data_IF_909384213111
#
_entry.id   IF_909384213111
#
_cell.length_a   1.000
_cell.length_b   1.000
_cell.length_c   1.000
_cell.angle_alpha   90.00
_cell.angle_beta   90.00
_cell.angle_gamma   90.00
#
_symmetry.space_group_name_H-M   'P 1'
#
loop_
_entity.id
_entity.type
_entity.pdbx_description
1 polymer ?
#
# COMPACT_ATOMS: atom_id res chain seq x y z
N UNK A 1 -3.19 18.35 4.01
CA UNK A 1 -3.55 16.98 4.09
C UNK A 1 -2.47 16.34 3.81
N UNK A 2 -2.41 15.61 5.37
CA UNK A 2 -0.69 14.67 5.69
C UNK A 2 -1.55 13.15 5.35
N UNK A 3 -0.66 12.27 4.72
CA UNK A 3 -0.88 11.08 4.42
C UNK A 3 -1.17 10.11 5.98
N UNK A 4 -0.54 10.83 6.92
CA UNK A 4 -0.90 10.06 8.02
C UNK A 4 -2.23 9.96 8.85
N UNK A 5 -3.03 10.96 7.95
CA UNK A 5 -4.60 10.75 8.76
C UNK A 5 -5.63 9.73 8.12
N UNK A 6 -4.91 8.70 7.04
CA UNK A 6 -5.94 7.95 6.32
C UNK A 6 -5.40 6.74 7.19
N UNK A 7 -6.79 5.50 6.85
CA UNK A 7 -6.62 4.35 7.15
C UNK A 7 -7.16 3.70 5.76
N UNK A 8 -5.79 2.47 6.21
CA UNK A 8 -6.11 1.98 4.51
C UNK A 8 -6.42 0.09 4.70
N UNK A 9 -6.85 -0.65 3.72
CA UNK A 9 -7.70 -2.10 4.15
C UNK A 9 -5.84 -3.01 3.60
N UNK A 10 -5.74 -3.70 4.18
CA UNK A 10 -4.67 -4.90 3.92
C UNK A 10 -4.58 -5.43 2.90
N UNK A 11 -4.49 -6.81 2.75
CA UNK A 11 -4.80 -7.76 1.65
C UNK A 11 -5.69 -8.51 2.82
N UNK A 12 -5.80 -8.56 3.56
CA UNK A 12 -6.58 -9.06 4.37
C UNK A 12 -7.69 -8.75 5.20
N UNK A 13 -8.19 -7.35 4.92
CA UNK A 13 -9.09 -6.43 5.04
C UNK A 13 -9.29 -6.06 6.25
N UNK A 14 -7.47 -6.02 7.28
CA UNK A 14 -7.95 -5.38 8.43
C UNK A 14 -7.55 -3.76 8.17
N UNK A 15 -8.03 -3.15 8.63
CA UNK A 15 -7.61 -1.70 8.94
C UNK A 15 -5.91 -1.58 9.34
N UNK A 16 -5.38 -0.55 8.68
CA UNK A 16 -3.90 -0.76 8.67
C UNK A 16 -3.90 1.29 8.89
N UNK A 17 -3.28 1.83 9.99
CA UNK A 17 -2.95 3.31 10.19
C UNK A 17 -1.95 3.87 9.35
N UNK A 18 -1.92 4.38 8.17
CA UNK A 18 -0.82 4.94 7.61
C UNK A 18 0.09 5.73 8.34
N UNK A 19 -0.61 6.53 9.87
CA UNK A 19 0.60 6.78 10.93
C UNK A 19 1.79 5.96 11.50
N UNK A 20 0.93 4.94 11.66
CA UNK A 20 2.56 3.69 11.97
C UNK A 20 3.75 3.75 10.52
N UNK A 21 3.57 4.65 9.74
CA UNK A 21 4.80 4.86 9.11
C UNK A 21 5.85 5.99 8.52
N UNK A 22 4.79 6.99 10.07
CA UNK A 22 5.33 8.16 10.05
C UNK A 22 6.96 8.53 10.32
N UNK A 23 7.89 8.86 9.54
CA UNK A 23 9.37 9.63 9.77
C UNK A 23 9.76 8.08 9.05
N UNK A 24 9.01 7.39 8.12
CA UNK A 24 10.15 6.76 7.54
C UNK A 24 9.90 7.01 5.90
N UNK A 25 11.01 6.69 5.08
CA UNK A 25 11.05 7.18 3.42
C UNK A 25 9.74 6.10 3.02
N UNK A 26 9.00 6.67 2.29
CA UNK A 26 7.70 5.37 1.38
C UNK A 26 8.07 5.87 0.13
N UNK A 27 7.41 4.35 -0.45
CA UNK A 27 6.85 4.43 -1.65
C UNK A 27 5.93 3.72 -2.28
N UNK A 28 5.01 4.46 -3.01
CA UNK A 28 3.41 4.46 -3.65
C UNK A 28 3.49 3.62 -4.66
N UNK A 29 2.87 2.24 -4.70
CA UNK A 29 2.80 1.50 -6.11
C UNK A 29 1.68 1.05 -6.12
N UNK A 30 0.94 1.63 -7.63
CA UNK A 30 -0.51 1.50 -7.53
C UNK A 30 0.01 -0.41 -8.84
N UNK A 31 -0.48 -1.76 -7.92
CA UNK A 31 -0.50 -2.81 -8.50
C UNK A 31 -1.72 -3.39 -9.02
N UNK A 32 -1.67 -4.48 -10.24
CA UNK A 32 -2.59 -5.15 -10.80
C UNK A 32 -1.99 -6.81 -11.17
N UNK A 33 -2.39 -7.60 -10.48
CA UNK A 33 -2.51 -8.91 -10.78
C UNK A 33 -2.13 -9.41 -12.45
N UNK A 34 -3.15 -9.31 -12.65
CA UNK A 34 -3.21 -9.06 -14.62
C UNK A 34 -2.12 -8.45 -15.71
N UNK A 35 -1.33 -7.64 -15.31
CA UNK A 35 -0.64 -6.06 -16.03
C UNK A 35 0.43 -7.28 -16.74
N UNK A 36 1.06 -6.11 -17.61
CA UNK A 36 2.01 -7.01 -18.78
C UNK A 36 3.42 -6.62 -17.70
N UNK A 37 3.35 -5.88 -16.33
CA UNK A 37 4.87 -5.76 -16.01
C UNK A 37 4.25 -6.78 -14.39
N UNK A 38 3.68 -8.20 -14.53
CA UNK A 38 3.82 -8.65 -13.19
C UNK A 38 4.28 -10.02 -14.24
N UNK A 39 5.58 -10.52 -14.48
CA UNK A 39 6.11 -11.79 -14.52
C UNK A 39 6.60 -12.88 -13.64
N UNK A 40 6.35 -11.97 -12.24
CA UNK A 40 6.76 -13.17 -10.84
C UNK A 40 5.60 -13.79 -10.35
N UNK A 41 4.38 -13.32 -10.87
CA UNK A 41 2.92 -14.87 -10.13
C UNK A 41 3.08 -15.84 -10.90
N UNK A 42 4.47 -16.27 -11.20
CA UNK A 42 3.90 -18.05 -11.76
C UNK A 42 4.43 -19.09 -10.74
#
# INVERSE_FOLDING_TARGET
MSLYQYNVKDVQKNDVSLKEYEGKVLLIVNTASGCGFTPQYD
#
